data_IF_392998333566
#
_entry.id   IF_392998333566
#
_cell.length_a   1.000
_cell.length_b   1.000
_cell.length_c   1.000
_cell.angle_alpha   90.00
_cell.angle_beta   90.00
_cell.angle_gamma   90.00
#
_symmetry.space_group_name_H-M   'P 1'
#
loop_
_entity.id
_entity.type
_entity.pdbx_description
1 polymer ?
#
# COMPACT_ATOMS: atom_id res chain seq x y z
N UNK A 1 -36.53 -1.18 14.67
CA UNK A 1 -35.20 -1.74 14.56
C UNK A 1 -34.94 -1.07 13.06
N UNK A 2 -34.33 0.59 13.29
CA UNK A 2 -34.38 1.24 11.99
C UNK A 2 -32.30 1.73 12.98
N UNK A 3 -31.68 1.00 12.79
CA UNK A 3 -30.55 1.39 13.03
C UNK A 3 -29.64 1.61 11.86
N UNK A 4 -30.13 2.76 10.88
CA UNK A 4 -29.94 3.16 9.20
C UNK A 4 -28.57 4.01 9.34
N UNK A 5 -28.00 3.19 9.03
CA UNK A 5 -26.32 3.78 8.46
C UNK A 5 -26.23 4.67 9.02
N UNK A 6 -25.11 5.03 10.37
CA UNK A 6 -24.33 6.11 10.73
C UNK A 6 -22.78 6.37 9.91
N UNK A 7 -22.82 7.53 9.19
CA UNK A 7 -21.69 8.15 8.78
C UNK A 7 -21.58 7.31 7.46
N UNK A 8 -22.62 7.64 6.50
CA UNK A 8 -22.93 6.87 5.71
C UNK A 8 -22.14 7.58 4.51
N UNK A 9 -21.82 8.68 4.48
CA UNK A 9 -20.96 9.60 3.85
C UNK A 9 -19.62 9.37 3.64
N UNK A 10 -18.98 8.89 5.28
CA UNK A 10 -17.74 8.89 5.32
C UNK A 10 -17.14 6.91 5.16
N UNK A 11 -18.56 6.13 5.39
CA UNK A 11 -18.35 4.53 4.78
C UNK A 11 -18.33 5.28 3.55
N UNK A 12 -18.58 5.56 2.75
CA UNK A 12 -18.72 5.75 0.60
C UNK A 12 -17.63 6.57 1.01
N UNK A 13 -17.11 7.13 1.20
CA UNK A 13 -15.27 7.48 1.47
C UNK A 13 -14.21 6.58 1.51
N UNK A 14 -14.35 5.79 2.57
CA UNK A 14 -13.51 4.83 3.05
C UNK A 14 -13.74 3.72 1.97
N UNK A 15 -14.99 3.42 1.36
CA UNK A 15 -15.06 2.41 -0.12
C UNK A 15 -14.06 3.02 -1.22
N UNK A 16 -14.32 3.88 -1.45
CA UNK A 16 -13.53 4.84 -2.66
C UNK A 16 -12.30 4.90 -2.03
N UNK A 17 -11.76 4.97 -1.33
CA UNK A 17 -10.10 5.14 -0.48
C UNK A 17 -9.65 3.50 -0.54
N UNK A 18 -10.30 2.57 0.03
CA UNK A 18 -10.11 1.40 -0.25
C UNK A 18 -10.11 0.89 -1.89
N UNK A 19 -10.15 1.17 -2.87
CA UNK A 19 -10.67 0.56 -4.18
C UNK A 19 -9.50 1.80 -4.57
N UNK A 20 -9.30 2.68 -4.04
CA UNK A 20 -7.60 3.70 -4.56
C UNK A 20 -6.68 2.89 -4.19
N UNK A 21 -6.27 2.34 -2.54
CA UNK A 21 -5.54 2.35 -1.94
C UNK A 21 -5.29 0.51 -2.63
N UNK A 22 -6.25 -0.09 -3.15
CA UNK A 22 -5.97 -1.24 -4.15
C UNK A 22 -5.32 -1.35 -5.40
N UNK A 23 -5.60 -0.16 -5.93
CA UNK A 23 -5.53 0.29 -7.89
C UNK A 23 -3.89 0.79 -7.68
N UNK A 24 -3.50 1.54 -6.53
CA UNK A 24 -2.35 1.65 -6.27
C UNK A 24 -1.34 0.83 -5.71
N UNK A 25 -1.90 0.02 -5.26
CA UNK A 25 -1.06 -2.02 -5.07
C UNK A 25 -0.55 -2.38 -6.46
N UNK A 26 -2.16 -2.40 -6.52
CA UNK A 26 -1.70 -2.93 -8.11
C UNK A 26 -0.75 -2.60 -9.03
N UNK A 27 -1.06 -1.12 -8.97
CA UNK A 27 0.00 0.06 -9.78
C UNK A 27 1.69 -0.09 -9.90
N UNK A 28 1.41 -0.58 -7.71
CA UNK A 28 3.26 -0.57 -6.95
C UNK A 28 4.00 -1.80 -7.75
N UNK A 29 2.89 -3.18 -7.63
CA UNK A 29 3.01 -4.53 -7.97
C UNK A 29 3.70 -4.39 -9.54
N UNK A 30 3.15 -3.93 -10.31
CA UNK A 30 3.38 -3.61 -11.83
C UNK A 30 4.81 -3.05 -12.21
N UNK A 31 4.98 -1.37 -11.47
CA UNK A 31 6.20 -1.06 -11.60
C UNK A 31 7.53 -2.18 -11.17
N UNK A 32 7.18 -2.62 -9.75
CA UNK A 32 8.04 -3.34 -9.07
C UNK A 32 8.72 -4.63 -9.94
N UNK A 33 7.82 -5.44 -10.49
CA UNK A 33 8.09 -6.47 -11.73
C UNK A 33 8.45 -6.05 -12.88
N UNK A 34 8.05 -4.93 -13.07
CA UNK A 34 8.77 -4.34 -14.74
C UNK A 34 10.44 -4.11 -14.23
N UNK A 35 10.66 -2.87 -13.18
CA UNK A 35 12.17 -3.21 -12.79
C UNK A 35 12.91 -4.14 -12.76
N UNK A 36 12.03 -5.15 -11.83
CA UNK A 36 13.38 -6.50 -11.85
C UNK A 36 13.56 -7.13 -13.36
N UNK A 37 12.22 -7.18 -14.24
CA UNK A 37 12.32 -7.11 -15.47
C UNK A 37 13.84 -6.81 -16.17
N UNK A 38 13.49 -5.34 -16.20
CA UNK A 38 14.79 -4.37 -16.63
C UNK A 38 16.20 -4.74 -15.98
N UNK A 39 16.12 -5.04 -14.74
CA UNK A 39 17.61 -5.51 -14.04
C UNK A 39 17.91 -6.84 -14.56
N UNK A 40 16.51 -7.70 -14.70
CA UNK A 40 17.44 -9.07 -15.11
C UNK A 40 18.22 -9.07 -16.79
N UNK A 41 17.43 -7.99 -17.32
CA UNK A 41 17.91 -7.77 -18.96
C UNK A 41 19.08 -6.54 -19.03
N UNK A 42 19.39 -6.05 -17.76
CA UNK A 42 20.52 -5.86 -18.16
C UNK A 42 21.69 -6.28 -17.62
N UNK A 43 21.99 -7.15 -16.21
CA UNK A 43 22.48 -8.26 -15.71
C UNK A 43 22.50 -9.38 -16.64
N UNK A 44 22.27 -9.38 -17.58
CA UNK A 44 22.63 -10.63 -18.69
C UNK A 44 23.09 -10.13 -20.08
N UNK A 45 22.97 -8.78 -20.24
CA UNK A 45 23.32 -8.11 -21.19
C UNK A 45 24.91 -7.53 -20.87
N UNK A 46 25.06 -7.20 -19.33
CA UNK A 46 26.25 -7.02 -19.00
C UNK A 46 27.16 -8.47 -18.95
N UNK A 47 26.83 -9.77 -18.46
CA UNK A 47 27.23 -11.19 -18.76
C UNK A 47 27.49 -11.20 -20.38
N UNK A 48 27.11 -11.04 -21.24
CA UNK A 48 27.26 -11.26 -22.82
C UNK A 48 28.23 -10.37 -23.21
N UNK A 49 28.43 -9.06 -22.48
CA UNK A 49 29.62 -8.55 -23.08
C UNK A 49 30.76 -9.10 -21.99
N UNK A 50 30.81 -9.07 -20.95
CA UNK A 50 32.12 -9.87 -20.26
C UNK A 50 32.66 -11.10 -21.03
N UNK A 51 31.51 -12.02 -21.58
CA UNK A 51 31.87 -13.48 -22.02
C UNK A 51 32.43 -13.31 -23.45
N UNK A 52 31.92 -12.17 -23.98
CA UNK A 52 32.42 -11.78 -25.52
C UNK A 52 33.99 -11.30 -25.34
N UNK A 53 34.13 -10.30 -24.16
CA UNK A 53 35.54 -9.46 -24.06
C UNK A 53 36.70 -10.81 -24.23
N UNK A 54 35.97 -11.64 -23.59
CA UNK A 54 37.32 -12.67 -22.28
C UNK A 54 37.69 -13.52 -23.48
N UNK A 55 36.75 -13.68 -24.53
CA UNK A 55 37.00 -14.61 -25.50
C UNK A 55 37.90 -14.36 -26.13
N UNK A 56 38.18 -12.90 -26.23
CA UNK A 56 39.16 -12.12 -27.60
C UNK A 56 40.35 -12.20 -27.49
N UNK A 57 41.29 -13.29 -26.52
CA UNK A 57 42.07 -13.27 -26.40
C UNK A 57 43.11 -14.30 -26.89
N UNK A 58 42.43 -14.79 -27.86
CA UNK A 58 43.09 -16.05 -28.48
C UNK A 58 43.80 -15.82 -29.62
N UNK A 59 44.90 -16.01 -29.66
CA UNK A 59 45.79 -15.70 -30.61
C UNK A 59 45.79 -16.35 -32.06
N UNK A 60 46.35 -15.43 -33.06
CA UNK A 60 45.67 -16.05 -34.39
C UNK A 60 44.93 -15.57 -34.91
N UNK A 61 44.17 -14.50 -34.22
CA UNK A 61 42.62 -14.45 -35.32
C UNK A 61 42.98 -13.75 -36.54
N UNK A 62 42.38 -13.71 -37.81
CA UNK A 62 43.16 -12.28 -38.50
C UNK A 62 42.15 -11.15 -38.37
N UNK A 63 42.62 -9.83 -39.37
CA UNK A 63 42.22 -8.78 -38.54
C UNK A 63 40.57 -8.70 -39.39
N UNK A 64 40.09 -9.35 -40.68
CA UNK A 64 38.43 -9.38 -40.48
C UNK A 64 37.55 -9.92 -39.47
N UNK A 65 38.19 -10.93 -38.78
CA UNK A 65 37.63 -11.45 -37.67
C UNK A 65 37.65 -10.38 -35.93
N UNK A 66 38.97 -10.07 -36.27
CA UNK A 66 38.57 -9.39 -35.35
C UNK A 66 38.00 -7.45 -35.24
N UNK A 67 37.90 -6.97 -36.26
CA UNK A 67 37.23 -6.02 -36.31
C UNK A 67 35.66 -6.40 -36.43
N UNK A 68 35.08 -7.46 -37.16
CA UNK A 68 33.80 -8.54 -36.89
C UNK A 68 33.81 -8.15 -35.09
N UNK A 69 34.25 -8.62 -34.70
CA UNK A 69 34.13 -9.25 -33.20
C UNK A 69 33.85 -7.57 -32.75
N UNK A 70 34.30 -6.40 -32.64
CA UNK A 70 34.60 -5.16 -32.21
C UNK A 70 34.15 -4.43 -32.50
N UNK A 71 33.35 -4.45 -33.45
CA UNK A 71 32.02 -4.18 -34.17
C UNK A 71 30.88 -4.58 -33.05
N UNK A 72 30.87 -5.55 -32.72
CA UNK A 72 29.82 -6.57 -32.10
C UNK A 72 30.11 -5.80 -30.82
N UNK A 73 31.13 -6.28 -30.17
CA UNK A 73 31.68 -5.58 -28.37
C UNK A 73 30.77 -4.14 -28.57
N UNK A 74 30.98 -3.31 -29.77
CA UNK A 74 30.49 -1.93 -29.39
C UNK A 74 29.03 -1.63 -29.60
N UNK A 75 28.28 -3.02 -30.33
CA UNK A 75 27.20 -2.97 -30.17
C UNK A 75 26.54 -3.22 -29.19
N UNK A 76 27.09 -4.27 -28.66
CA UNK A 76 26.70 -4.60 -27.55
C UNK A 76 26.69 -3.89 -26.25
N UNK A 77 27.86 -3.37 -25.92
CA UNK A 77 28.22 -1.91 -25.00
C UNK A 77 26.84 -1.19 -24.87
N UNK A 78 26.75 -0.70 -26.72
CA UNK A 78 25.48 0.21 -26.65
C UNK A 78 24.24 -0.09 -26.00
N UNK A 79 24.39 -1.36 -26.39
CA UNK A 79 22.92 -2.40 -25.79
C UNK A 79 22.73 -2.49 -24.25
N UNK A 80 23.74 -2.75 -23.72
CA UNK A 80 23.83 -2.86 -21.99
C UNK A 80 23.98 -1.08 -21.50
N UNK A 81 24.50 -0.40 -22.04
CA UNK A 81 24.10 1.04 -21.51
C UNK A 81 22.97 1.99 -21.63
N UNK A 82 22.62 1.32 -23.11
CA UNK A 82 20.66 1.36 -22.57
C UNK A 82 19.77 0.88 -22.04
N UNK A 83 19.93 -0.38 -21.65
CA UNK A 83 19.09 -1.41 -20.33
C UNK A 83 19.70 -0.97 -19.26
N UNK A 84 20.73 0.19 -18.78
CA UNK A 84 20.58 0.38 -18.01
C UNK A 84 19.86 2.05 -17.59
N UNK A 85 19.88 2.67 -18.29
CA UNK A 85 18.86 3.80 -18.97
C UNK A 85 17.79 3.42 -18.59
N UNK A 86 17.14 2.19 -18.83
CA UNK A 86 15.63 1.85 -18.56
C UNK A 86 15.76 1.00 -17.55
N UNK A 87 16.95 0.46 -16.42
CA UNK A 87 16.66 0.40 -15.58
C UNK A 87 16.19 1.38 -14.36
N UNK A 88 17.30 2.42 -14.56
CA UNK A 88 16.86 3.95 -13.87
C UNK A 88 16.11 4.44 -14.13
N UNK A 89 15.09 4.45 -15.11
CA UNK A 89 13.50 4.95 -15.91
C UNK A 89 13.24 3.69 -14.85
N UNK A 90 12.62 2.54 -15.10
CA UNK A 90 12.02 1.75 -14.29
C UNK A 90 11.94 1.96 -12.78
N UNK A 91 13.40 2.52 -12.11
CA UNK A 91 13.13 2.71 -11.04
C UNK A 91 12.87 3.93 -10.28
N UNK A 92 12.78 4.66 -11.03
CA UNK A 92 12.20 6.09 -10.87
C UNK A 92 10.59 5.69 -10.64
N UNK A 93 10.10 4.86 -11.34
CA UNK A 93 8.62 4.82 -12.19
C UNK A 93 8.11 3.79 -10.88
N UNK A 94 8.60 2.80 -10.39
CA UNK A 94 8.55 2.32 -8.91
C UNK A 94 8.70 2.91 -7.73
N UNK A 95 9.47 4.23 -7.19
CA UNK A 95 9.64 5.33 -6.26
C UNK A 95 8.42 5.52 -6.56
N UNK A 96 8.08 6.28 -8.01
CA UNK A 96 6.77 7.17 -7.36
C UNK A 96 5.82 6.67 -7.73
N UNK A 97 5.08 5.19 -7.86
CA UNK A 97 4.39 4.18 -7.61
C UNK A 97 4.07 3.82 -5.96
N UNK A 98 5.46 3.91 -5.61
CA UNK A 98 5.31 3.35 -3.76
C UNK A 98 4.78 4.65 -3.04
N UNK A 99 5.26 5.91 -3.19
CA UNK A 99 4.97 7.44 -2.95
C UNK A 99 3.48 7.20 -2.91
N UNK A 100 2.58 6.81 -4.40
CA UNK A 100 1.62 6.91 -4.63
C UNK A 100 0.77 6.16 -3.31
N UNK A 101 1.25 4.90 -3.64
CA UNK A 101 0.60 3.68 -2.64
C UNK A 101 0.31 3.78 -0.89
N UNK A 102 1.78 4.51 -0.54
CA UNK A 102 2.07 5.10 0.38
C UNK A 102 0.85 6.29 1.26
N UNK A 103 0.81 7.42 0.26
CA UNK A 103 -0.32 8.16 0.43
C UNK A 103 -1.68 7.64 0.24
N UNK A 104 -2.26 6.79 -0.25
CA UNK A 104 -3.00 6.16 -0.69
C UNK A 104 -3.75 5.49 0.77
N UNK A 105 -2.59 4.56 0.78
CA UNK A 105 -3.01 3.58 2.37
C UNK A 105 -2.82 4.65 3.49
N UNK A 106 -1.78 5.73 3.70
CA UNK A 106 -2.04 6.88 4.89
C UNK A 106 -3.27 7.28 4.93
N UNK A 107 -4.04 7.62 3.68
CA UNK A 107 -5.32 8.48 3.70
C UNK A 107 -6.96 7.29 4.24
N UNK A 108 -6.33 6.18 3.98
CA UNK A 108 -7.37 5.33 3.95
C UNK A 108 -7.27 4.78 5.35
N UNK A 109 -5.94 4.41 6.16
CA UNK A 109 -5.93 4.51 7.39
C UNK A 109 -6.27 5.58 8.51
N UNK A 110 -6.18 6.73 7.46
CA UNK A 110 -7.03 8.06 8.58
C UNK A 110 -8.53 7.87 8.63
N UNK A 111 -9.29 7.38 7.33
CA UNK A 111 -10.57 7.54 7.25
C UNK A 111 -11.04 6.56 7.84
N UNK A 112 -10.70 5.68 8.72
CA UNK A 112 -10.79 4.04 9.44
C UNK A 112 -10.68 4.49 10.43
N UNK A 113 -9.33 5.24 11.37
CA UNK A 113 -9.33 5.68 12.61
C UNK A 113 -10.91 6.37 13.18
N UNK A 114 -10.98 7.13 12.10
CA UNK A 114 -11.71 8.68 12.43
C UNK A 114 -12.90 7.50 13.07
N UNK A 115 -13.76 6.89 11.88
CA UNK A 115 -14.91 5.49 12.07
C UNK A 115 -14.65 5.04 13.34
N UNK A 116 -13.62 4.65 13.40
CA UNK A 116 -13.44 3.77 14.74
C UNK A 116 -13.78 4.39 16.21
N UNK A 117 -13.15 5.38 15.98
CA UNK A 117 -13.23 6.66 17.02
C UNK A 117 -14.81 7.19 17.11
N UNK A 118 -15.37 7.58 16.21
CA UNK A 118 -16.79 7.91 16.02
C UNK A 118 -17.93 6.48 16.23
N UNK A 119 -17.79 5.21 16.82
CA UNK A 119 -18.32 3.69 17.03
C UNK A 119 -17.82 3.92 18.73
N UNK A 120 -16.64 4.07 18.86
CA UNK A 120 -16.44 4.36 20.47
C UNK A 120 -17.06 5.60 20.79
N UNK A 121 -17.24 6.66 20.27
CA UNK A 121 -17.87 7.73 21.23
C UNK A 121 -19.41 7.40 21.45
N UNK A 122 -20.15 6.68 20.24
CA UNK A 122 -21.57 6.64 20.50
C UNK A 122 -21.58 5.08 21.61
N UNK A 123 -20.43 4.09 21.22
CA UNK A 123 -20.24 2.74 22.02
C UNK A 123 -20.77 3.90 24.00
N UNK A 124 -19.74 4.54 24.24
CA UNK A 124 -19.87 5.05 25.77
C UNK A 124 -21.18 6.00 25.23
N UNK A 125 -21.61 6.96 24.64
CA UNK A 125 -22.92 7.38 24.86
C UNK A 125 -23.95 6.73 25.47
N UNK A 126 -24.37 5.75 24.34
CA UNK A 126 -25.04 4.20 24.72
C UNK A 126 -24.90 4.02 25.73
N UNK A 127 -23.63 3.51 26.67
CA UNK A 127 -23.68 3.07 27.85
C UNK A 127 -23.83 3.93 29.05
N UNK A 128 -23.34 5.66 28.72
CA UNK A 128 -24.15 6.65 29.59
C UNK A 128 -25.39 6.43 29.68
N UNK A 129 -26.02 6.32 29.01
CA UNK A 129 -27.57 6.64 28.56
C UNK A 129 -28.51 5.70 29.25
N UNK A 130 -27.68 4.18 29.03
CA UNK A 130 -28.16 3.10 30.20
C UNK A 130 -27.86 3.34 31.00
N UNK A 131 -26.86 3.67 31.84
CA UNK A 131 -26.34 4.05 33.28
C UNK A 131 -27.26 4.68 33.67
N UNK A 132 -27.81 6.23 33.07
CA UNK A 132 -28.55 7.51 33.70
C UNK A 132 -30.52 6.30 33.85
N UNK A 133 -30.62 5.48 33.00
CA UNK A 133 -31.75 4.47 33.05
C UNK A 133 -31.84 3.61 34.18
N UNK A 134 -30.95 3.35 34.62
CA UNK A 134 -30.80 2.16 35.47
C UNK A 134 -30.68 2.96 37.57
N UNK A 135 -30.03 4.53 36.84
CA UNK A 135 -29.91 5.09 38.32
C UNK A 135 -31.25 5.85 38.43
N UNK A 136 -32.14 6.04 37.51
CA UNK A 136 -33.38 6.32 37.62
C UNK A 136 -34.37 5.26 38.11
N UNK A 137 -34.12 4.34 37.40
CA UNK A 137 -35.13 2.75 37.98
C UNK A 137 -34.86 2.44 39.33
N UNK A 138 -33.43 2.72 39.68
CA UNK A 138 -33.04 2.47 41.33
C UNK A 138 -33.78 3.42 42.38
N UNK A 139 -33.18 4.78 42.00
CA UNK A 139 -34.14 5.94 42.56
C UNK A 139 -35.67 5.57 42.64
N UNK A 140 -35.94 5.53 41.76
CA UNK A 140 -37.91 5.09 41.68
C UNK A 140 -37.92 3.75 42.88
N UNK A 141 -37.21 3.00 42.64
CA UNK A 141 -37.84 1.46 43.42
C UNK A 141 -37.44 2.09 44.54
N UNK A 142 -36.12 2.34 45.29
CA UNK A 142 -36.18 3.16 46.58
C UNK A 142 -36.86 3.82 47.27
N UNK A 143 -37.46 5.21 46.86
CA UNK A 143 -38.41 5.97 46.83
C UNK A 143 -39.82 5.15 47.32
N UNK A 144 -40.21 4.01 46.59
CA UNK A 144 -41.43 3.38 46.58
C UNK A 144 -41.45 2.75 47.67
N UNK A 145 -39.80 1.96 48.33
CA UNK A 145 -39.94 1.24 49.90
C UNK A 145 -40.08 2.01 50.75
N UNK A 146 -39.53 2.91 50.77
CA UNK A 146 -39.09 3.92 51.84
C UNK A 146 -41.33 4.38 52.27
N UNK A 147 -41.67 4.81 51.55
CA UNK A 147 -43.13 4.92 51.69
C UNK A 147 -43.94 4.09 52.13
N UNK A 148 -43.35 2.70 51.83
CA UNK A 148 -44.41 1.36 52.54
C UNK A 148 -43.76 1.32 53.75
N UNK A 149 -42.84 1.83 54.32
CA UNK A 149 -42.39 1.52 55.32
C UNK A 149 -42.75 2.64 56.86
N UNK A 150 -43.21 4.36 55.80
CA UNK A 150 -43.44 5.26 56.76
C UNK A 150 -45.29 4.72 57.20
N UNK A 151 -46.17 3.75 55.98
CA UNK A 151 -47.01 3.93 56.51
C UNK A 151 -47.33 2.54 56.63
N UNK A 152 -46.29 1.61 57.37
CA UNK A 152 -46.51 0.63 58.36
C UNK A 152 -45.68 0.89 59.61
N UNK A 153 -45.64 2.05 60.16
CA UNK A 153 -45.76 2.30 61.39
C UNK A 153 -46.84 3.27 61.77
#
# INVERSE_FOLDING_TARGET
MSGTAHDPGLRAVARVREVRERDSRLGLRQAADEHRRRQLQADELDRVVREHAAAGSAAGQGLPEWAARRSSLIALAAAARRAHDEVDAAAVLKASAQEHWQRDHARLAAVEHLLELRAEERRAERARAAARELDDIGGQAWLRGQGRREVAR
#
